data_IF_108229470212
#
_entry.id   IF_108229470212
#
_cell.length_a   1.000
_cell.length_b   1.000
_cell.length_c   1.000
_cell.angle_alpha   90.00
_cell.angle_beta   90.00
_cell.angle_gamma   90.00
#
_symmetry.space_group_name_H-M   'P 1'
#
loop_
_entity.id
_entity.type
_entity.pdbx_description
1 polymer ?
#
# COMPACT_ATOMS: atom_id res chain seq x y z
N UNK A 1 -2.49 -49.26 15.71
CA UNK A 1 -0.92 -48.92 15.18
C UNK A 1 -1.01 -48.07 13.72
N UNK A 2 -2.04 -48.24 13.16
CA UNK A 2 -2.09 -47.92 12.05
C UNK A 2 -2.87 -46.17 11.71
N UNK A 3 -3.08 -46.06 12.80
CA UNK A 3 -3.82 -44.62 13.49
C UNK A 3 -2.92 -43.52 13.06
N UNK A 4 -2.11 -43.76 13.65
CA UNK A 4 -1.03 -42.48 14.02
C UNK A 4 -0.72 -41.49 12.78
N UNK A 5 -0.63 -42.64 11.61
CA UNK A 5 -0.36 -41.85 10.18
C UNK A 5 -1.26 -40.83 9.82
N UNK A 6 -2.33 -41.06 10.00
CA UNK A 6 -3.53 -40.38 9.66
C UNK A 6 -3.62 -39.11 10.08
N UNK A 7 -3.35 -38.95 11.77
CA UNK A 7 -3.06 -37.70 11.82
C UNK A 7 -1.87 -36.88 12.21
N UNK A 8 -0.83 -36.98 10.98
CA UNK A 8 0.30 -36.36 11.32
C UNK A 8 -0.34 -35.41 9.77
N UNK A 9 -1.30 -36.23 8.68
CA UNK A 9 -1.60 -35.43 7.69
C UNK A 9 -2.25 -34.16 7.84
N UNK A 10 -2.87 -34.23 9.23
CA UNK A 10 -4.08 -33.02 9.63
C UNK A 10 -3.15 -31.76 10.03
N UNK A 11 -2.14 -32.30 9.93
CA UNK A 11 -1.20 -30.98 10.35
C UNK A 11 -0.44 -29.89 9.44
N UNK A 12 -0.25 -30.67 8.40
CA UNK A 12 0.50 -30.08 7.42
C UNK A 12 -0.79 -28.61 6.55
N UNK A 13 -1.79 -29.07 7.03
CA UNK A 13 -3.15 -28.18 6.29
C UNK A 13 -3.13 -27.06 6.90
N UNK A 14 -2.34 -26.57 7.96
CA UNK A 14 -2.98 -25.54 8.89
C UNK A 14 -1.90 -24.24 9.01
N UNK A 15 -0.68 -25.25 7.84
CA UNK A 15 0.40 -23.95 7.51
C UNK A 15 0.15 -23.25 6.87
N UNK A 16 -1.02 -23.24 5.75
CA UNK A 16 -1.32 -22.50 4.73
C UNK A 16 -1.85 -21.11 4.91
N UNK A 17 -1.78 -20.80 6.61
CA UNK A 17 -1.67 -19.47 6.81
C UNK A 17 -1.17 -18.50 5.82
N UNK A 18 -2.10 -17.48 5.37
CA UNK A 18 -1.66 -16.24 4.17
C UNK A 18 -1.14 -15.19 4.95
N UNK A 19 0.38 -14.88 4.53
CA UNK A 19 1.26 -13.88 4.81
C UNK A 19 0.77 -12.76 4.49
N UNK A 20 0.75 -11.85 5.48
CA UNK A 20 0.17 -10.72 5.09
C UNK A 20 1.34 -10.00 4.05
N UNK A 21 0.60 -9.19 3.41
CA UNK A 21 1.59 -8.15 2.46
C UNK A 21 2.68 -7.48 3.10
N UNK A 22 4.09 -7.23 2.97
CA UNK A 22 4.88 -6.24 3.69
C UNK A 22 4.49 -5.00 3.11
N UNK A 23 3.19 -4.72 2.04
CA UNK A 23 2.68 -3.38 2.49
C UNK A 23 1.49 -3.26 1.81
N UNK A 24 0.55 -2.35 2.17
CA UNK A 24 -0.70 -1.93 1.63
C UNK A 24 -0.97 -0.69 1.77
N UNK A 25 -2.36 -0.37 0.94
CA UNK A 25 -2.71 0.94 0.59
C UNK A 25 -4.24 0.86 0.64
N UNK A 26 -4.84 1.94 1.13
CA UNK A 26 -6.02 2.26 1.15
C UNK A 26 -6.21 3.62 0.94
N UNK A 27 -7.34 3.57 -0.02
CA UNK A 27 -7.92 5.18 0.01
C UNK A 27 -9.38 5.15 1.05
N UNK A 28 -9.61 6.89 1.30
CA UNK A 28 -10.45 6.37 2.50
C UNK A 28 -12.02 6.56 1.44
N UNK A 29 -11.70 6.76 -0.14
CA UNK A 29 -12.88 6.45 -0.79
C UNK A 29 -12.34 6.41 -2.22
N UNK A 30 -13.29 5.58 -3.18
CA UNK A 30 -13.48 5.15 -4.43
C UNK A 30 -13.85 6.50 -5.32
N UNK A 31 -14.98 6.74 -5.05
CA UNK A 31 -15.52 7.94 -5.86
C UNK A 31 -15.22 9.06 -4.87
N UNK A 32 -15.01 10.14 -5.19
CA UNK A 32 -15.11 11.44 -4.81
C UNK A 32 -16.02 12.89 -5.29
N UNK A 33 -16.31 13.61 -5.23
CA UNK A 33 -16.35 15.64 -5.88
C UNK A 33 -15.60 16.12 -6.04
N UNK A 34 -14.88 16.34 -6.89
CA UNK A 34 -13.76 17.34 -7.00
C UNK A 34 -14.67 19.02 -6.48
N UNK A 35 -13.81 19.78 -6.18
CA UNK A 35 -12.47 19.81 -5.32
C UNK A 35 -12.17 18.23 -4.23
N UNK A 36 -11.40 17.28 -4.14
CA UNK A 36 -11.66 15.93 -3.54
C UNK A 36 -10.41 16.57 -2.22
N UNK A 37 -11.09 16.19 -1.11
CA UNK A 37 -9.77 15.76 -0.16
C UNK A 37 -9.97 14.62 0.55
N UNK A 38 -8.46 13.69 -0.15
CA UNK A 38 -8.33 11.93 -0.05
C UNK A 38 -7.20 11.72 0.89
N UNK A 39 -7.28 10.98 1.43
CA UNK A 39 -6.55 10.35 2.12
C UNK A 39 -5.81 8.86 1.80
N UNK A 40 -4.75 8.27 2.02
CA UNK A 40 -4.36 7.00 1.39
C UNK A 40 -3.78 6.94 2.73
N UNK A 41 -3.83 5.93 3.23
CA UNK A 41 -3.02 5.07 4.69
C UNK A 41 -2.53 4.07 4.32
N UNK A 42 -1.60 4.12 4.38
CA UNK A 42 -0.18 3.44 4.22
C UNK A 42 -0.22 2.26 5.23
N UNK A 43 -0.12 0.76 4.94
CA UNK A 43 0.49 -0.20 6.20
C UNK A 43 1.45 -0.99 5.89
N UNK A 44 2.32 -1.03 7.07
CA UNK A 44 3.75 -1.66 6.00
C UNK A 44 4.33 -2.78 7.09
N UNK A 45 4.33 -3.63 6.91
CA UNK A 45 5.38 -4.58 8.25
C UNK A 45 6.46 -4.35 8.82
N UNK A 46 6.05 -4.20 10.13
CA UNK A 46 7.91 -3.88 10.61
C UNK A 46 8.95 -5.03 9.85
N UNK A 47 10.18 -4.21 9.82
CA UNK A 47 11.51 -5.38 9.08
C UNK A 47 12.15 -4.25 9.50
N UNK A 48 13.47 -5.06 9.73
CA UNK A 48 14.80 -4.12 9.94
C UNK A 48 15.49 -3.39 9.00
N UNK A 49 15.10 -4.30 8.14
CA UNK A 49 15.76 -3.37 6.25
C UNK A 49 14.73 -2.65 5.92
N UNK A 50 13.58 -1.53 6.85
CA UNK A 50 12.99 -1.08 6.25
C UNK A 50 13.56 0.66 6.01
N UNK A 51 13.66 1.01 5.03
CA UNK A 51 14.55 2.43 4.63
C UNK A 51 13.94 3.36 4.41
N UNK A 52 12.84 3.21 3.85
CA UNK A 52 12.55 4.26 2.77
C UNK A 52 10.34 3.77 2.53
N UNK A 53 9.71 4.95 2.55
CA UNK A 53 8.55 4.48 1.83
C UNK A 53 8.29 6.01 1.30
N UNK A 54 7.74 5.36 -0.08
CA UNK A 54 7.00 6.25 -0.99
C UNK A 54 6.01 6.08 -1.59
N UNK A 55 5.08 7.24 -1.53
CA UNK A 55 4.05 7.53 -1.55
C UNK A 55 3.65 8.21 -2.79
N UNK A 56 2.80 7.83 -3.87
CA UNK A 56 2.71 8.63 -5.22
C UNK A 56 1.19 8.57 -5.86
N UNK A 57 0.87 9.92 -5.82
CA UNK A 57 -0.32 10.25 -6.13
C UNK A 57 -0.58 10.11 -7.87
N UNK A 58 -0.96 9.60 -8.48
CA UNK A 58 -0.74 9.96 -10.00
C UNK A 58 -1.87 9.89 -11.00
N UNK A 59 -1.60 10.61 -11.79
CA UNK A 59 -3.15 10.54 -12.81
C UNK A 59 -2.51 11.24 -14.14
N UNK A 60 -3.35 11.18 -15.40
CA UNK A 60 -2.63 11.85 -16.65
C UNK A 60 -2.43 12.77 -16.34
N UNK A 61 -1.23 13.79 -16.43
CA UNK A 61 -0.78 15.15 -16.26
C UNK A 61 -0.90 15.45 -14.45
N UNK A 62 -1.19 14.56 -13.79
CA UNK A 62 -0.89 14.85 -12.29
C UNK A 62 -0.14 14.37 -11.43
N UNK A 63 0.84 14.55 -10.87
CA UNK A 63 1.71 13.04 -10.09
C UNK A 63 2.15 14.39 -8.69
N UNK A 64 1.73 13.81 -7.66
CA UNK A 64 2.51 14.22 -6.52
C UNK A 64 3.24 12.74 -5.66
N UNK A 65 4.57 13.53 -4.84
CA UNK A 65 5.30 12.52 -4.06
C UNK A 65 5.60 12.86 -3.27
N UNK A 66 5.88 11.75 -2.09
CA UNK A 66 5.78 11.83 -0.87
C UNK A 66 6.72 10.80 -0.79
N UNK A 67 8.30 10.97 0.21
CA UNK A 67 9.54 10.65 0.98
C UNK A 67 9.18 10.09 1.92
N UNK A 68 9.12 8.90 2.90
CA UNK A 68 9.63 9.41 4.13
C UNK A 68 10.60 8.50 4.52
N UNK A 69 11.73 8.72 5.43
CA UNK A 69 12.65 8.12 5.64
C UNK A 69 12.11 6.81 6.93
N UNK A 70 12.74 5.88 6.69
CA UNK A 70 12.43 5.08 7.81
C UNK A 70 13.25 4.51 8.53
N UNK A 71 12.91 4.22 9.67
CA UNK A 71 14.05 3.21 10.84
C UNK A 71 13.91 1.94 11.30
N UNK A 72 13.60 1.33 10.25
CA UNK A 72 13.78 -0.32 10.78
C UNK A 72 12.53 -0.70 11.18
N UNK A 73 12.98 -1.56 12.49
CA UNK A 73 11.86 -1.92 13.39
C UNK A 73 11.07 -0.75 14.05
N UNK A 74 11.91 0.10 14.43
CA UNK A 74 11.33 1.57 14.96
C UNK A 74 10.12 2.05 14.49
N UNK A 75 10.23 2.23 12.83
CA UNK A 75 9.07 2.81 12.00
C UNK A 75 7.94 2.51 12.34
N UNK A 76 6.85 3.53 12.41
CA UNK A 76 5.37 3.57 12.57
C UNK A 76 5.09 2.07 11.59
N UNK A 77 3.92 1.63 11.97
CA UNK A 77 3.48 0.84 10.48
C UNK A 77 2.76 1.41 9.70
N UNK A 78 2.27 2.35 10.45
CA UNK A 78 0.64 3.35 9.59
C UNK A 78 0.93 4.40 9.23
N UNK A 79 0.88 4.88 8.07
CA UNK A 79 1.49 6.02 7.39
C UNK A 79 0.04 6.89 6.76
N UNK A 80 0.05 8.39 7.03
CA UNK A 80 -1.37 9.10 6.75
C UNK A 80 -0.86 9.61 5.44
N UNK A 81 -1.58 9.77 4.01
CA UNK A 81 -1.29 10.86 3.47
C UNK A 81 -2.10 11.69 3.12
N UNK A 82 -2.31 13.05 3.19
CA UNK A 82 -3.60 13.86 2.75
C UNK A 82 -3.50 14.82 1.64
N UNK A 83 -4.55 15.05 0.46
CA UNK A 83 -3.98 15.66 -0.55
C UNK A 83 -5.74 16.07 -0.26
N UNK A 84 -5.49 17.42 -0.47
CA UNK A 84 -6.51 19.01 -0.83
C UNK A 84 -6.73 18.98 -2.03
N UNK A 85 -7.53 19.39 -2.24
CA UNK A 85 -8.19 19.69 -4.12
C UNK A 85 -7.74 19.27 -5.08
N UNK A 86 -7.96 17.88 -4.75
CA UNK A 86 -7.83 17.61 -5.69
C UNK A 86 -8.80 17.19 -6.96
N UNK A 87 -7.82 17.61 -7.81
CA UNK A 87 -9.21 17.80 -9.50
C UNK A 87 -9.57 16.50 -9.76
N UNK A 88 -11.09 17.12 -11.04
CA UNK A 88 -11.31 15.55 -11.37
C UNK A 88 -10.11 14.68 -12.12
N UNK A 89 -10.43 13.17 -12.06
CA UNK A 89 -9.77 12.80 -12.96
C UNK A 89 -9.83 10.81 -11.96
N UNK A 90 -9.08 9.97 -12.75
CA UNK A 90 -9.02 8.82 -12.60
C UNK A 90 -7.46 8.71 -11.82
N UNK A 91 -7.27 8.36 -10.98
CA UNK A 91 -6.25 8.65 -9.72
C UNK A 91 -5.96 7.30 -9.36
N UNK A 92 -4.10 6.59 -9.44
CA UNK A 92 -3.38 5.55 -8.92
C UNK A 92 -2.84 6.09 -7.68
N UNK A 93 -3.08 5.40 -6.19
CA UNK A 93 -2.22 5.21 -5.20
C UNK A 93 -1.45 4.62 -5.46
N UNK A 94 0.06 5.04 -5.22
CA UNK A 94 0.90 3.49 -5.35
C UNK A 94 2.24 3.77 -3.95
N UNK A 95 2.02 3.10 -3.48
CA UNK A 95 3.07 3.06 -2.18
C UNK A 95 4.26 2.47 -2.34
N UNK A 96 5.32 2.90 -1.81
CA UNK A 96 6.82 1.67 -2.24
C UNK A 96 6.96 1.98 -0.92
N UNK A 97 7.36 0.36 -0.46
CA UNK A 97 8.32 0.01 0.66
C UNK A 97 9.62 0.08 -0.05
N UNK A 98 10.72 0.57 -0.07
CA UNK A 98 12.33 0.21 0.25
C UNK A 98 12.60 -0.39 1.47
N UNK A 99 13.16 -1.46 0.92
CA UNK A 99 14.21 -2.18 2.30
C UNK A 99 15.89 -2.31 1.42
N UNK A 100 16.60 -2.04 2.12
CA UNK A 100 18.15 -2.63 2.20
C UNK A 100 18.62 -3.88 2.07
N UNK A 101 18.45 -5.09 1.85
CA UNK A 101 18.76 -6.24 1.96
C UNK A 101 20.18 -7.05 1.10
N UNK A 102 21.09 -7.40 2.27
CA UNK A 102 22.57 -7.43 1.79
C UNK A 102 23.08 -6.42 0.82
N UNK A 103 22.81 -5.53 1.55
CA UNK A 103 23.44 -4.06 0.46
C UNK A 103 22.49 -3.93 -0.88
N UNK A 104 21.49 -4.46 -0.81
CA UNK A 104 20.43 -4.21 -2.17
C UNK A 104 19.22 -3.56 -1.72
N UNK A 105 18.99 -2.64 -2.83
CA UNK A 105 17.07 -2.25 -2.59
C UNK A 105 16.44 -3.35 -3.46
N UNK A 106 15.46 -3.04 -2.31
CA UNK A 106 14.19 -4.32 -2.42
C UNK A 106 13.09 -3.50 -2.48
N UNK A 107 12.52 -3.29 -3.43
CA UNK A 107 11.06 -2.92 -3.44
C UNK A 107 9.99 -3.56 -3.49
N UNK A 108 9.05 -2.97 -2.37
CA UNK A 108 7.23 -3.91 -1.99
C UNK A 108 6.82 -2.11 -2.44
N UNK A 109 5.39 -2.63 -3.73
CA UNK A 109 4.47 -2.36 -3.73
C UNK A 109 3.32 -2.53 -4.00
N UNK A 110 2.17 -1.96 -3.19
CA UNK A 110 0.65 -1.57 -3.25
C UNK A 110 0.31 -0.74 -4.03
N UNK A 111 -1.03 -0.55 -4.91
CA UNK A 111 -1.53 0.20 -5.19
C UNK A 111 -2.80 0.36 -5.40
N UNK A 112 -3.69 1.49 -5.64
CA UNK A 112 -4.92 1.70 -5.17
C UNK A 112 -5.43 2.51 -6.11
N UNK A 113 -7.25 2.42 -6.44
CA UNK A 113 -7.09 3.34 -7.61
C UNK A 113 -8.14 4.13 -6.91
N UNK A 114 -8.59 5.56 -7.33
CA UNK A 114 -9.85 6.01 -6.98
C UNK A 114 -10.14 7.06 -8.24
N UNK A 115 -11.61 7.77 -7.79
CA UNK A 115 -12.01 8.73 -9.21
C UNK A 115 -12.50 9.76 -8.29
N UNK A 116 -12.01 11.21 -8.87
CA UNK A 116 -12.22 11.99 -8.56
C UNK A 116 -13.75 13.01 -9.94
N UNK A 117 -14.96 12.85 -9.31
CA UNK A 117 -16.11 13.19 -10.67
C UNK A 117 -16.05 14.93 -10.56
N UNK A 118 -16.04 15.84 -11.30
CA UNK A 118 -16.29 16.76 -11.83
C UNK A 118 -16.60 17.32 -13.10
N UNK A 119 -17.22 18.87 -12.75
CA UNK A 119 -17.97 19.46 -14.45
C UNK A 119 -16.88 19.55 -15.55
N UNK A 120 -15.40 19.72 -14.93
CA UNK A 120 -14.29 19.96 -15.79
C UNK A 120 -13.60 18.73 -16.47
N UNK A 121 -13.93 17.47 -15.63
CA UNK A 121 -13.39 16.51 -16.61
C UNK A 121 -14.12 15.71 -17.59
N UNK A 122 -13.74 15.03 -18.51
CA UNK A 122 -14.99 14.23 -19.70
C UNK A 122 -14.77 13.11 -19.17
N UNK A 123 -15.80 12.29 -19.18
CA UNK A 123 -16.30 11.16 -19.01
C UNK A 123 -15.75 10.02 -18.74
N UNK A 124 -14.60 10.17 -20.22
CA UNK A 124 -13.54 9.14 -20.50
C UNK A 124 -13.22 8.14 -19.45
#
# INVERSE_FOLDING_TARGET
VRWSALLLALLWATNAAADEPPIRVRVNTKIAQAPATVNAKVIIERHPDNRALVVLLESAGYSLRSVRQLDGEEASRVYDSWWKGVPCGNYDVRAVLVRIENGRPVEKHAIENFRVLGLTCSAD
#
